data_IF_776620770665
#
_entry.id   IF_776620770665
#
_cell.length_a   1.000
_cell.length_b   1.000
_cell.length_c   1.000
_cell.angle_alpha   90.00
_cell.angle_beta   90.00
_cell.angle_gamma   90.00
#
_symmetry.space_group_name_H-M   'P 1'
#
loop_
_entity.id
_entity.type
_entity.pdbx_description
1 polymer ?
#
# COMPACT_ATOMS: atom_id res chain seq x y z
N UNK A 1 47.69 49.65 -46.60
CA UNK A 1 47.88 48.63 -45.76
C UNK A 1 47.02 48.55 -44.85
N UNK A 2 45.55 47.86 -44.69
CA UNK A 2 45.22 46.92 -44.38
C UNK A 2 44.85 47.57 -42.94
N UNK A 3 43.30 47.76 -42.88
CA UNK A 3 42.47 47.87 -41.89
C UNK A 3 41.98 46.46 -41.15
N UNK A 4 41.86 45.94 -40.33
CA UNK A 4 41.78 44.74 -39.75
C UNK A 4 40.85 44.62 -38.97
N UNK A 5 39.04 44.32 -39.67
CA UNK A 5 37.95 44.24 -39.31
C UNK A 5 38.37 43.32 -38.55
N UNK A 6 37.90 43.17 -37.32
CA UNK A 6 37.27 42.18 -35.91
C UNK A 6 35.85 41.90 -35.82
N UNK A 7 35.46 40.91 -36.91
CA UNK A 7 34.15 40.71 -36.92
C UNK A 7 34.16 40.04 -35.63
N UNK A 8 32.55 40.26 -34.21
CA UNK A 8 31.93 39.49 -33.26
C UNK A 8 31.99 38.21 -33.49
N UNK A 9 32.18 37.45 -32.55
CA UNK A 9 31.66 36.07 -31.96
C UNK A 9 31.05 36.48 -30.54
N UNK A 10 29.63 36.34 -30.54
CA UNK A 10 29.05 36.29 -29.54
C UNK A 10 28.92 35.42 -29.63
N UNK A 11 29.12 34.44 -28.31
CA UNK A 11 28.34 32.88 -27.82
C UNK A 11 28.33 32.96 -26.40
N UNK A 12 26.70 32.87 -26.35
CA UNK A 12 26.23 32.30 -25.21
C UNK A 12 27.02 31.52 -24.02
N UNK A 13 26.42 32.58 -23.18
CA UNK A 13 26.28 32.32 -21.57
C UNK A 13 25.71 31.06 -21.64
N UNK A 14 26.36 29.78 -21.10
CA UNK A 14 25.34 28.79 -20.84
C UNK A 14 24.64 29.00 -19.56
N UNK A 15 23.09 29.48 -19.84
CA UNK A 15 22.11 29.02 -18.71
C UNK A 15 22.51 27.73 -17.85
N UNK A 16 23.39 27.10 -17.32
CA UNK A 16 22.79 25.56 -16.58
C UNK A 16 21.81 26.02 -15.50
N UNK A 17 20.26 26.12 -15.74
CA UNK A 17 19.42 26.32 -15.20
C UNK A 17 19.10 24.97 -14.58
N UNK A 18 19.52 24.96 -13.36
CA UNK A 18 19.02 23.22 -12.55
C UNK A 18 17.94 23.27 -12.35
N UNK A 19 17.18 22.53 -12.84
CA UNK A 19 15.92 22.44 -12.75
C UNK A 19 15.96 21.34 -11.04
N UNK A 20 16.48 22.47 -10.25
CA UNK A 20 15.83 22.03 -8.75
C UNK A 20 14.32 21.11 -9.43
N UNK A 21 13.85 19.79 -9.17
CA UNK A 21 12.70 19.71 -8.87
C UNK A 21 12.14 20.48 -8.26
N UNK A 22 10.91 21.23 -8.14
CA UNK A 22 10.30 21.44 -6.76
C UNK A 22 9.90 20.30 -5.94
N UNK A 23 10.55 19.93 -5.20
CA UNK A 23 10.05 18.92 -4.56
C UNK A 23 8.48 19.13 -3.62
N UNK A 24 7.64 18.43 -4.44
CA UNK A 24 6.57 18.85 -4.10
C UNK A 24 6.27 18.29 -2.86
N UNK A 25 5.24 19.08 -1.80
CA UNK A 25 4.94 19.11 -0.73
C UNK A 25 4.03 18.03 -0.44
N UNK A 26 4.71 16.79 -0.02
CA UNK A 26 4.26 15.38 -0.10
C UNK A 26 3.10 15.04 0.78
N UNK A 27 1.80 14.88 1.09
CA UNK A 27 0.99 14.98 2.13
C UNK A 27 0.63 13.39 2.82
N UNK A 28 1.14 13.19 3.87
CA UNK A 28 0.30 11.63 4.02
C UNK A 28 -0.98 11.79 4.53
N UNK A 29 -1.61 10.64 4.46
CA UNK A 29 -2.86 10.50 5.14
C UNK A 29 -3.04 9.25 5.39
N UNK A 30 -3.47 9.17 6.88
CA UNK A 30 -3.46 7.53 7.63
C UNK A 30 -5.01 7.80 8.31
N UNK A 31 -5.67 6.57 7.95
CA UNK A 31 -6.88 5.87 8.42
C UNK A 31 -6.69 5.77 9.73
N UNK A 32 -7.66 6.33 10.67
CA UNK A 32 -7.28 5.58 12.50
C UNK A 32 -8.74 5.08 12.75
N UNK A 33 -8.71 3.68 12.70
CA UNK A 33 -9.32 2.59 12.50
C UNK A 33 -10.68 3.14 13.80
N UNK A 34 -9.77 3.10 15.09
CA UNK A 34 -10.55 3.29 16.56
C UNK A 34 -11.82 4.64 16.21
N UNK A 35 -11.11 6.05 15.55
CA UNK A 35 -11.42 7.38 15.89
C UNK A 35 -12.02 7.61 14.68
N UNK A 36 -12.62 6.92 14.03
CA UNK A 36 -13.05 7.29 12.67
C UNK A 36 -12.50 8.27 12.21
N UNK A 37 -11.49 8.48 11.64
CA UNK A 37 -10.59 9.96 11.01
C UNK A 37 -9.69 9.47 10.04
N UNK A 38 -9.18 10.15 9.61
CA UNK A 38 -8.32 10.37 8.90
C UNK A 38 -7.41 11.65 9.32
N UNK A 39 -5.94 11.34 9.90
CA UNK A 39 -4.81 12.02 9.80
C UNK A 39 -4.37 12.84 8.65
N UNK A 40 -3.98 13.76 8.91
CA UNK A 40 -3.42 14.56 7.32
C UNK A 40 -2.03 15.10 7.85
N UNK A 41 -0.95 14.24 7.37
CA UNK A 41 0.38 14.93 7.62
C UNK A 41 1.01 15.63 6.50
N UNK A 42 1.75 16.88 6.81
CA UNK A 42 2.60 17.63 6.47
C UNK A 42 3.79 17.03 5.51
N UNK A 43 4.65 16.54 4.53
CA UNK A 43 5.50 15.74 3.85
C UNK A 43 6.73 16.30 4.54
N UNK A 44 6.95 17.63 4.56
CA UNK A 44 8.20 18.45 5.26
C UNK A 44 8.33 18.83 6.68
N UNK A 45 7.51 18.87 7.59
CA UNK A 45 7.21 19.16 8.82
C UNK A 45 7.13 18.21 9.27
N UNK A 46 6.46 16.90 8.78
CA UNK A 46 5.99 15.72 9.84
C UNK A 46 5.10 16.48 11.01
N UNK A 47 4.47 17.37 10.50
CA UNK A 47 3.48 17.90 11.35
C UNK A 47 2.01 17.51 11.02
N UNK A 48 1.29 17.01 11.84
CA UNK A 48 -0.24 16.65 11.55
C UNK A 48 -0.91 18.12 11.60
N UNK A 49 -1.68 18.37 10.21
CA UNK A 49 -2.00 19.54 10.06
C UNK A 49 -3.57 19.14 9.95
N UNK A 50 -4.14 18.41 9.88
CA UNK A 50 -5.58 18.39 9.96
C UNK A 50 -5.98 16.74 10.60
N UNK A 51 -7.39 16.72 11.42
CA UNK A 51 -8.36 15.33 11.38
C UNK A 51 -9.29 15.58 11.02
N UNK A 52 -9.46 14.48 10.51
CA UNK A 52 -10.81 14.63 9.79
C UNK A 52 -11.67 13.53 9.86
N UNK A 53 -13.13 13.70 10.25
CA UNK A 53 -13.84 12.48 10.33
C UNK A 53 -14.34 11.98 9.23
N UNK A 54 -14.20 10.79 8.92
CA UNK A 54 -14.80 9.60 8.14
C UNK A 54 -15.71 9.09 8.50
N UNK A 55 -15.83 7.79 7.64
CA UNK A 55 -16.94 6.66 8.23
C UNK A 55 -16.34 5.68 9.10
N UNK A 56 -16.82 4.85 9.76
CA UNK A 56 -16.75 4.31 10.86
C UNK A 56 -15.76 3.15 10.19
N UNK A 57 -14.79 3.05 11.04
CA UNK A 57 -13.74 1.93 10.92
C UNK A 57 -12.99 2.44 9.73
N UNK A 58 -12.25 3.43 9.73
CA UNK A 58 -11.64 3.25 8.46
C UNK A 58 -10.43 2.65 8.75
N UNK A 59 -10.24 1.90 7.24
CA UNK A 59 -8.66 0.80 7.23
C UNK A 59 -8.37 1.23 5.88
N UNK A 60 -8.23 0.13 4.89
CA UNK A 60 -7.87 0.39 3.36
C UNK A 60 -7.82 1.86 2.74
N UNK A 61 -6.92 2.65 2.63
CA UNK A 61 -7.31 3.44 1.96
C UNK A 61 -6.01 3.78 0.73
N UNK A 62 -6.08 4.48 -0.19
CA UNK A 62 -5.55 4.51 -1.69
C UNK A 62 -5.73 5.78 -2.46
N UNK A 63 -4.98 5.97 -3.13
CA UNK A 63 -5.28 7.69 -3.74
C UNK A 63 -5.32 7.31 -5.01
N UNK A 64 -6.74 7.87 -6.25
CA UNK A 64 -6.70 7.41 -7.34
C UNK A 64 -5.52 8.36 -7.96
N UNK A 65 -5.06 7.45 -9.33
CA UNK A 65 -4.24 7.32 -10.22
C UNK A 65 -4.00 8.91 -10.63
N UNK A 66 -5.22 9.81 -10.88
CA UNK A 66 -4.87 11.49 -10.72
C UNK A 66 -4.35 12.17 -9.84
N UNK A 67 -4.79 11.37 -8.66
CA UNK A 67 -3.97 11.96 -7.59
C UNK A 67 -5.02 13.24 -6.51
N UNK A 68 -6.64 12.72 -6.93
CA UNK A 68 -7.12 14.02 -6.47
C UNK A 68 -7.84 13.66 -5.65
N UNK A 69 -7.93 12.22 -5.64
CA UNK A 69 -9.37 11.37 -4.24
C UNK A 69 -8.35 10.66 -3.79
N UNK A 70 -9.10 10.56 -2.68
CA UNK A 70 -8.99 9.33 -1.50
C UNK A 70 -9.91 8.08 -1.31
N UNK A 71 -9.79 7.19 -1.60
CA UNK A 71 -10.65 6.09 -1.71
C UNK A 71 -10.61 5.44 0.03
N UNK A 72 -11.54 5.06 1.04
CA UNK A 72 -11.16 5.44 1.87
C UNK A 72 -12.50 3.51 2.31
N UNK A 73 -11.95 2.68 2.63
CA UNK A 73 -12.91 1.82 3.29
C UNK A 73 -13.16 1.96 4.45
N UNK A 74 -14.42 2.22 4.87
CA UNK A 74 -14.87 2.59 6.02
C UNK A 74 -16.39 1.31 6.70
N UNK A 75 -15.54 0.29 6.51
CA UNK A 75 -16.01 -1.40 7.35
C UNK A 75 -16.84 -1.45 7.78
N UNK A 76 -17.24 -0.78 8.61
CA UNK A 76 -18.42 -0.53 9.64
C UNK A 76 -19.89 -0.12 9.27
N UNK A 77 -19.52 0.75 7.93
CA UNK A 77 -19.94 1.47 7.34
C UNK A 77 -20.78 0.75 5.89
N UNK A 78 -20.27 -0.18 6.01
CA UNK A 78 -20.01 -1.38 4.85
C UNK A 78 -20.01 -0.13 3.20
N UNK A 79 -19.14 0.64 3.29
CA UNK A 79 -19.29 1.22 2.07
C UNK A 79 -17.52 1.89 1.41
N UNK A 80 -17.18 1.82 0.49
CA UNK A 80 -15.70 2.55 -0.07
C UNK A 80 -16.04 4.33 0.21
N UNK A 81 -15.89 4.98 0.47
CA UNK A 81 -15.80 6.70 0.53
C UNK A 81 -14.68 7.23 -0.20
N UNK A 82 -15.31 8.08 -1.19
CA UNK A 82 -14.63 8.92 -1.80
C UNK A 82 -14.35 9.99 -0.89
N UNK A 83 -13.24 10.37 -1.08
CA UNK A 83 -12.53 11.70 -0.23
C UNK A 83 -11.84 12.63 -1.53
N UNK A 84 -12.78 13.71 -1.61
CA UNK A 84 -12.21 15.15 -2.35
C UNK A 84 -10.92 15.44 -1.75
N UNK A 85 -9.41 15.95 -2.48
CA UNK A 85 -8.17 16.36 -1.36
C UNK A 85 -8.42 17.71 -1.61
N UNK A 86 -8.86 18.39 -2.41
CA UNK A 86 -8.94 19.66 -2.94
C UNK A 86 -9.97 20.21 -1.51
N UNK A 87 -10.92 19.72 -1.43
CA UNK A 87 -12.15 20.66 -0.34
C UNK A 87 -11.98 19.63 0.63
N UNK A 88 -11.33 18.58 1.14
CA UNK A 88 -11.35 18.22 2.32
C UNK A 88 -12.77 17.49 2.80
N UNK A 89 -13.03 17.21 1.64
CA UNK A 89 -14.35 16.53 2.00
C UNK A 89 -15.14 15.16 1.73
N UNK A 90 -15.57 13.83 2.12
CA UNK A 90 -15.91 13.32 1.41
C UNK A 90 -17.35 13.14 0.60
N UNK A 91 -17.67 13.15 -0.45
CA UNK A 91 -17.62 13.80 -1.85
C UNK A 91 -19.17 12.59 -2.46
N UNK A 92 -18.78 11.45 -1.87
CA UNK A 92 -19.82 10.27 -2.53
C UNK A 92 -19.34 8.70 -1.42
N UNK A 93 -20.55 8.02 -1.43
CA UNK A 93 -19.88 6.49 -1.86
C UNK A 93 -19.84 5.27 -2.89
N UNK A 94 -18.83 4.49 -2.86
CA UNK A 94 -18.80 3.89 -3.92
C UNK A 94 -19.07 2.39 -2.92
N UNK A 95 -20.36 1.77 -4.06
CA UNK A 95 -20.98 0.81 -3.37
C UNK A 95 -19.80 -0.71 -2.79
N UNK A 96 -20.28 -1.41 -1.63
CA UNK A 96 -19.40 -2.93 -1.49
C UNK A 96 -20.77 -3.61 -0.95
N UNK A 97 -19.77 -5.10 -0.55
CA UNK A 97 -20.23 -5.93 0.06
C UNK A 97 -20.50 -5.89 2.13
N UNK A 98 -20.92 -6.17 2.97
CA UNK A 98 -20.49 -6.51 4.49
C UNK A 98 -19.28 -6.06 4.41
N UNK A 99 -18.74 -5.32 5.35
CA UNK A 99 -17.29 -5.33 6.25
C UNK A 99 -16.25 -5.58 5.01
N UNK A 100 -16.22 -4.55 4.21
CA UNK A 100 -15.15 -3.59 3.13
C UNK A 100 -13.80 -3.67 3.88
N UNK A 101 -12.67 -4.29 4.12
CA UNK A 101 -11.36 -4.35 4.48
C UNK A 101 -10.37 -3.23 3.70
N UNK A 102 -9.95 -4.23 2.20
CA UNK A 102 -9.03 -3.79 1.37
C UNK A 102 -9.45 -3.52 0.13
N UNK A 103 -8.58 -2.85 -0.70
CA UNK A 103 -9.57 -2.97 -1.81
C UNK A 103 -7.72 -2.55 -2.83
N UNK A 104 -8.05 -3.17 -4.37
CA UNK A 104 -6.84 -2.70 -4.81
C UNK A 104 -7.71 -1.91 -6.33
N UNK A 105 -6.80 -0.70 -6.60
CA UNK A 105 -7.43 -0.20 -8.27
C UNK A 105 -7.25 -0.53 -9.20
N UNK A 106 -7.41 -0.56 -9.94
CA UNK A 106 -6.71 -1.02 -11.48
C UNK A 106 -6.05 0.18 -11.86
N UNK A 107 -4.99 -0.29 -12.79
CA UNK A 107 -3.71 0.34 -13.16
C UNK A 107 -4.51 1.90 -14.04
N UNK A 108 -5.42 1.44 -15.18
CA UNK A 108 -6.18 2.50 -15.41
C UNK A 108 -7.32 3.25 -14.61
N UNK A 109 -7.55 3.08 -13.19
CA UNK A 109 -8.31 3.65 -12.50
C UNK A 109 -9.90 3.43 -12.45
N UNK A 110 -10.03 2.97 -13.47
CA UNK A 110 -11.68 2.62 -13.47
C UNK A 110 -12.22 1.68 -12.47
N UNK A 111 -11.48 0.60 -12.08
CA UNK A 111 -12.06 -0.21 -11.24
C UNK A 111 -11.49 -0.79 -10.11
N UNK A 112 -11.91 -0.60 -8.80
CA UNK A 112 -12.02 -0.47 -7.56
C UNK A 112 -12.72 -2.01 -7.36
N UNK A 113 -11.65 -2.83 -6.54
CA UNK A 113 -11.69 -4.16 -6.12
C UNK A 113 -11.63 -4.81 -4.78
N UNK A 114 -12.85 -4.89 -4.24
CA UNK A 114 -12.76 -4.57 -2.40
C UNK A 114 -13.09 -6.18 -2.09
N UNK A 115 -12.41 -6.25 -1.42
CA UNK A 115 -12.55 -7.15 -0.64
C UNK A 115 -13.77 -7.28 0.55
N UNK A 116 -14.98 -8.17 0.70
CA UNK A 116 -15.71 -7.77 1.73
C UNK A 116 -15.88 -9.28 2.68
N UNK A 117 -14.93 -8.87 3.84
CA UNK A 117 -14.94 -10.00 4.90
C UNK A 117 -16.40 -10.95 5.51
N UNK A 118 -17.07 -9.81 5.84
CA UNK A 118 -18.62 -10.66 6.28
C UNK A 118 -19.28 -11.28 5.11
N UNK A 119 -18.80 -11.27 3.94
CA UNK A 119 -19.79 -11.81 2.70
C UNK A 119 -18.62 -12.54 2.25
N UNK A 120 -17.84 -13.28 2.36
CA UNK A 120 -16.85 -13.68 1.34
C UNK A 120 -16.99 -13.90 0.11
N UNK A 121 -17.07 -12.41 -0.36
CA UNK A 121 -16.92 -12.04 -1.94
C UNK A 121 -15.94 -10.84 -2.10
N UNK A 122 -15.45 -10.96 -3.11
CA UNK A 122 -14.75 -9.68 -3.90
C UNK A 122 -15.93 -9.07 -4.77
N UNK A 123 -16.26 -8.01 -4.40
CA UNK A 123 -16.89 -6.59 -5.07
C UNK A 123 -15.92 -5.93 -5.99
N UNK A 124 -16.73 -5.84 -7.36
CA UNK A 124 -15.72 -4.91 -8.33
C UNK A 124 -16.72 -3.69 -8.91
N UNK A 125 -16.32 -2.73 -8.33
CA UNK A 125 -16.65 -1.31 -8.73
C UNK A 125 -16.61 -0.93 -9.89
N UNK A 126 -16.69 -0.02 -10.83
CA UNK A 126 -16.88 0.52 -11.48
C UNK A 126 -16.94 2.02 -11.15
N UNK A 127 -15.47 2.68 -10.93
CA UNK A 127 -15.35 3.97 -10.24
C UNK A 127 -16.72 5.27 -11.36
N UNK A 128 -15.95 5.18 -12.58
CA UNK A 128 -16.51 6.62 -12.91
C UNK A 128 -18.47 6.36 -12.74
N UNK A 129 -18.84 5.09 -12.83
CA UNK A 129 -20.42 4.85 -13.11
C UNK A 129 -20.79 4.39 -11.40
N UNK A 130 -20.01 4.23 -10.75
CA UNK A 130 -20.29 4.29 -9.24
C UNK A 130 -20.89 3.00 -9.17
N UNK A 131 -21.07 1.94 -10.16
CA UNK A 131 -22.37 0.82 -9.76
C UNK A 131 -20.83 -0.83 -9.93
N UNK A 132 -21.14 -1.76 -8.93
CA UNK A 132 -21.13 -2.74 -8.98
C UNK A 132 -20.84 -3.19 -10.31
N UNK A 133 -19.74 -3.15 -11.18
CA UNK A 133 -19.69 -4.37 -12.42
C UNK A 133 -19.91 -5.95 -12.20
N UNK A 134 -19.46 -6.23 -10.95
CA UNK A 134 -19.60 -7.52 -11.31
C UNK A 134 -19.06 -8.06 -9.25
N UNK A 135 -19.41 -9.08 -8.80
CA UNK A 135 -18.64 -9.98 -7.70
C UNK A 135 -18.41 -11.30 -8.06
N UNK A 136 -17.49 -11.64 -7.09
CA UNK A 136 -16.49 -13.17 -7.39
C UNK A 136 -16.88 -13.82 -5.91
N UNK A 137 -17.83 -14.79 -6.08
CA UNK A 137 -17.17 -15.66 -4.45
C UNK A 137 -15.64 -16.26 -4.47
N UNK A 138 -15.53 -15.96 -2.81
CA UNK A 138 -13.88 -16.20 -2.48
C UNK A 138 -13.33 -17.27 -1.37
N UNK A 139 -12.64 -17.21 -0.77
CA UNK A 139 -12.63 -17.78 0.36
C UNK A 139 -13.03 -17.20 1.60
N UNK A 140 -12.83 -17.75 3.13
CA UNK A 140 -13.44 -16.83 4.36
C UNK A 140 -12.73 -16.11 4.94
N UNK A 141 -13.90 -14.76 5.04
CA UNK A 141 -12.67 -13.86 5.46
C UNK A 141 -11.73 -13.40 4.53
N UNK A 142 -12.33 -12.52 3.58
CA UNK A 142 -11.15 -12.32 2.45
C UNK A 142 -10.71 -10.62 3.06
N UNK A 143 -9.33 -10.59 2.82
CA UNK A 143 -9.43 -9.41 3.14
C UNK A 143 -7.99 -8.64 2.14
N UNK A 144 -6.87 -8.85 1.94
CA UNK A 144 -5.85 -8.57 1.14
C UNK A 144 -6.02 -8.39 -0.42
N UNK A 145 -5.79 -7.76 -0.92
CA UNK A 145 -5.92 -7.00 -2.14
C UNK A 145 -4.89 -7.09 -3.21
N UNK A 146 -4.81 -6.87 -4.42
CA UNK A 146 -3.79 -6.47 -5.61
C UNK A 146 -4.61 -6.73 -7.00
N UNK A 147 -4.18 -6.02 -7.98
CA UNK A 147 -4.22 -6.32 -9.33
C UNK A 147 -2.63 -6.32 -10.51
N UNK A 148 -2.61 -6.98 -10.97
CA UNK A 148 -1.60 -7.02 -11.55
C UNK A 148 -1.61 -5.58 -12.47
N UNK A 149 -0.45 -5.33 -12.93
CA UNK A 149 0.24 -4.03 -13.30
C UNK A 149 -0.15 -4.07 -15.00
N UNK A 150 -0.64 -4.91 -15.57
CA UNK A 150 -1.42 -5.00 -17.06
C UNK A 150 -2.91 -4.89 -16.61
N UNK A 151 -3.27 -5.23 -15.27
CA UNK A 151 -4.77 -5.26 -15.60
C UNK A 151 -5.67 -6.74 -15.11
N UNK A 152 -5.03 -7.70 -16.05
CA UNK A 152 -5.42 -8.54 -16.20
C UNK A 152 -5.65 -9.82 -15.16
N UNK A 153 -4.87 -9.45 -13.74
CA UNK A 153 -5.38 -10.25 -12.46
C UNK A 153 -5.84 -10.08 -11.54
N UNK A 154 -7.05 -9.94 -10.90
CA UNK A 154 -7.19 -9.22 -9.50
C UNK A 154 -6.71 -10.52 -8.27
N UNK A 155 -6.56 -10.17 -7.28
CA UNK A 155 -6.30 -11.46 -6.60
C UNK A 155 -6.66 -11.11 -5.39
N UNK A 156 -6.77 -11.49 -4.44
CA UNK A 156 -7.45 -12.08 -2.94
C UNK A 156 -6.90 -12.58 -1.96
N UNK A 157 -6.77 -12.07 -0.89
CA UNK A 157 -6.49 -13.36 -0.39
C UNK A 157 -7.37 -13.87 1.37
N UNK A 158 -8.09 -14.85 1.56
CA UNK A 158 -8.85 -15.08 2.36
C UNK A 158 -8.44 -15.91 3.63
N UNK A 159 -8.44 -15.29 4.83
CA UNK A 159 -7.58 -15.26 6.14
C UNK A 159 -7.80 -16.93 6.70
N UNK A 160 -9.24 -17.47 6.86
CA UNK A 160 -9.47 -18.67 7.44
C UNK A 160 -9.16 -19.71 6.31
N UNK A 161 -9.32 -19.66 5.27
CA UNK A 161 -8.91 -20.85 4.04
C UNK A 161 -7.47 -20.45 3.81
N UNK A 162 -6.97 -19.83 4.22
CA UNK A 162 -5.27 -19.97 3.70
C UNK A 162 -4.99 -19.59 2.57
N UNK A 163 -5.69 -19.26 1.81
CA UNK A 163 -5.65 -19.08 -0.09
C UNK A 163 -5.49 -17.58 -0.01
N UNK A 164 -4.88 -17.86 -1.92
CA UNK A 164 -4.77 -16.82 -2.34
C UNK A 164 -5.91 -16.54 -3.60
N UNK A 165 -6.72 -16.31 -3.89
CA UNK A 165 -7.53 -16.63 -5.27
C UNK A 165 -7.15 -15.96 -6.27
N UNK A 166 -6.91 -16.47 -7.54
CA UNK A 166 -6.77 -15.53 -8.39
C UNK A 166 -8.36 -15.14 -9.64
N UNK A 167 -8.67 -13.72 -10.00
CA UNK A 167 -9.18 -13.72 -10.07
C UNK A 167 -9.50 -12.85 -11.89
N UNK A 168 -9.46 -13.70 -12.77
CA UNK A 168 -9.49 -13.21 -14.10
C UNK A 168 -10.35 -12.12 -14.47
N UNK A 169 -9.85 -10.85 -14.32
CA UNK A 169 -10.54 -9.40 -14.51
C UNK A 169 -11.68 -9.34 -15.86
N UNK A 170 -10.98 -10.03 -17.14
CA UNK A 170 -11.75 -10.36 -17.93
C UNK A 170 -13.38 -11.32 -18.06
N UNK A 171 -12.44 -13.02 -17.57
CA UNK A 171 -13.74 -13.61 -17.42
C UNK A 171 -14.47 -13.05 -16.29
N UNK A 172 -14.22 -12.62 -15.18
CA UNK A 172 -14.97 -12.04 -14.17
C UNK A 172 -15.14 -13.51 -12.80
N UNK A 173 -13.90 -14.41 -13.13
CA UNK A 173 -14.49 -15.19 -12.34
C UNK A 173 -12.90 -15.57 -11.53
N UNK A 174 -13.29 -16.22 -10.49
CA UNK A 174 -11.72 -17.35 -10.15
C UNK A 174 -11.51 -18.22 -10.84
N UNK A 175 -10.20 -18.27 -11.37
CA UNK A 175 -9.84 -19.10 -11.97
C UNK A 175 -8.29 -20.12 -11.81
N UNK A 176 -8.17 -20.02 -10.44
CA UNK A 176 -7.27 -20.53 -9.37
C UNK A 176 -7.12 -20.26 -8.24
N UNK A 177 -6.18 -21.25 -7.76
CA UNK A 177 -6.28 -20.77 -6.04
C UNK A 177 -4.71 -21.04 -5.38
N UNK A 178 -4.10 -20.43 -4.72
CA UNK A 178 -3.04 -20.79 -4.33
C UNK A 178 -3.17 -20.93 -3.17
N UNK A 179 -2.22 -21.89 -2.82
CA UNK A 179 -2.43 -22.38 -0.67
C UNK A 179 -0.97 -21.35 -0.57
N UNK A 180 -1.12 -21.07 1.17
CA UNK A 180 -0.69 -20.04 1.24
C UNK A 180 -0.29 -20.48 2.69
N UNK A 181 0.17 -19.71 3.89
CA UNK A 181 0.82 -20.04 5.07
C UNK A 181 -0.42 -19.34 5.78
N UNK A 182 -0.69 -19.81 7.29
CA UNK A 182 -2.05 -19.51 8.18
C UNK A 182 -2.60 -17.95 7.91
N UNK A 183 -3.42 -17.76 7.99
CA UNK A 183 -4.20 -16.28 7.76
C UNK A 183 -3.54 -15.15 7.02
N UNK A 184 -3.79 -15.21 5.92
CA UNK A 184 -2.69 -14.26 4.79
C UNK A 184 -3.52 -13.15 4.47
N UNK A 185 -3.03 -12.32 4.83
CA UNK A 185 -3.58 -10.58 4.85
C UNK A 185 -3.64 -9.82 3.81
N UNK A 186 -1.87 -9.63 3.57
CA UNK A 186 -1.83 -8.93 2.71
C UNK A 186 -1.06 -9.31 0.82
N UNK A 187 -1.71 -8.93 0.03
CA UNK A 187 -1.18 -8.93 -1.22
C UNK A 187 -0.45 -8.27 -1.93
N UNK A 188 0.66 -8.23 -2.76
CA UNK A 188 0.97 -7.09 -3.56
C UNK A 188 1.96 -7.70 -5.11
N UNK A 189 1.96 -7.01 -6.23
CA UNK A 189 2.48 -7.89 -7.33
C UNK A 189 3.82 -6.66 -7.41
N UNK A 190 4.88 -7.30 -7.99
CA UNK A 190 6.01 -6.47 -8.38
C UNK A 190 5.76 -5.86 -9.35
N UNK A 191 6.40 -4.62 -9.93
CA UNK A 191 6.37 -3.96 -10.77
C UNK A 191 5.75 -3.99 -12.13
N UNK A 192 6.56 -5.20 -12.41
CA UNK A 192 6.90 -6.19 -13.49
C UNK A 192 5.52 -7.31 -13.87
N UNK A 193 5.11 -7.40 -12.71
CA UNK A 193 4.10 -8.56 -12.68
C UNK A 193 4.43 -9.43 -12.71
N UNK A 194 5.37 -9.61 -12.59
CA UNK A 194 6.29 -11.64 -12.20
C UNK A 194 5.96 -12.01 -11.46
N UNK A 195 5.68 -11.52 -10.24
CA UNK A 195 5.74 -11.88 -9.10
C UNK A 195 4.37 -11.54 -8.20
N UNK A 196 4.19 -12.00 -7.33
CA UNK A 196 2.91 -11.90 -6.25
C UNK A 196 4.13 -12.24 -4.88
N UNK A 197 4.03 -11.52 -3.53
CA UNK A 197 4.18 -11.23 -2.10
C UNK A 197 3.26 -11.65 -1.24
N UNK A 198 2.86 -12.19 -0.84
CA UNK A 198 1.63 -12.77 0.25
C UNK A 198 2.19 -12.76 1.53
N UNK A 199 1.58 -11.63 2.21
CA UNK A 199 1.74 -12.13 3.63
C UNK A 199 1.04 -13.44 4.43
N UNK A 200 1.46 -14.01 5.53
CA UNK A 200 0.67 -15.10 6.39
C UNK A 200 1.03 -14.80 8.01
N UNK A 201 -0.11 -14.09 8.29
CA UNK A 201 -0.03 -13.29 9.82
C UNK A 201 0.40 -14.61 10.82
N UNK A 202 -0.42 -15.53 11.03
CA UNK A 202 -0.29 -16.67 11.87
C UNK A 202 0.88 -17.40 11.45
N UNK A 203 1.35 -17.79 9.72
CA UNK A 203 2.23 -18.18 9.59
C UNK A 203 3.53 -17.85 9.87
N UNK A 204 3.61 -16.73 9.90
CA UNK A 204 4.92 -16.02 10.38
C UNK A 204 6.07 -16.01 9.02
N UNK A 205 5.28 -15.54 7.62
CA UNK A 205 5.91 -15.99 6.42
C UNK A 205 5.23 -15.19 5.13
N UNK A 206 6.41 -14.84 4.44
CA UNK A 206 5.65 -14.29 3.01
C UNK A 206 6.38 -15.16 2.17
N UNK A 207 4.69 -15.44 1.90
CA UNK A 207 5.01 -16.35 0.10
C UNK A 207 5.27 -15.30 -1.15
N UNK A 208 6.29 -16.26 -2.12
CA UNK A 208 6.62 -15.30 -2.87
C UNK A 208 5.79 -16.28 -4.51
N UNK A 209 4.76 -15.82 -5.06
CA UNK A 209 4.44 -16.58 -5.84
C UNK A 209 4.60 -16.59 -7.39
N UNK A 210 5.03 -17.14 -8.14
CA UNK A 210 5.50 -16.60 -9.78
C UNK A 210 4.03 -16.72 -10.31
N UNK A 211 3.64 -15.34 -10.44
CA UNK A 211 2.13 -15.08 -11.48
C UNK A 211 2.51 -16.13 -12.86
N UNK A 212 2.90 -16.50 -13.14
CA UNK A 212 2.85 -17.36 -15.09
C UNK A 212 2.43 -18.22 -14.56
N UNK A 213 2.88 -19.18 -13.42
CA UNK A 213 2.53 -20.60 -13.19
C UNK A 213 1.68 -20.66 -11.58
N UNK A 214 1.72 -19.56 -11.26
CA UNK A 214 0.71 -19.29 -9.54
C UNK A 214 1.22 -20.15 -8.90
N UNK A 215 2.37 -20.79 -8.54
CA UNK A 215 2.78 -21.76 -7.60
C UNK A 215 4.00 -20.92 -7.07
N UNK A 216 4.09 -21.29 -5.84
CA UNK A 216 4.68 -20.62 -4.84
C UNK A 216 6.43 -21.27 -5.10
N UNK A 217 7.18 -20.19 -5.25
CA UNK A 217 8.47 -19.91 -5.65
C UNK A 217 9.20 -19.73 -4.67
N UNK A 218 8.91 -19.12 -3.19
CA UNK A 218 9.48 -18.80 -1.93
C UNK A 218 8.90 -19.19 -0.93
N UNK A 219 9.07 -18.96 0.12
CA UNK A 219 8.74 -19.08 1.07
C UNK A 219 9.81 -18.04 2.41
N UNK A 220 9.70 -16.87 2.20
CA UNK A 220 10.44 -16.09 3.59
C UNK A 220 9.80 -15.99 4.70
N UNK A 221 10.77 -16.86 5.93
CA UNK A 221 10.57 -16.84 7.39
C UNK A 221 11.78 -15.56 7.75
N UNK A 222 11.28 -15.30 9.22
CA UNK A 222 11.86 -13.97 10.05
C UNK A 222 11.88 -14.73 11.14
N UNK A 223 13.51 -14.14 11.72
CA UNK A 223 13.59 -14.24 12.86
C UNK A 223 15.09 -13.10 13.52
N UNK A 224 14.16 -12.38 14.79
CA UNK A 224 13.96 -11.60 15.62
C UNK A 224 14.70 -11.80 16.35
N UNK A 225 15.98 -11.43 16.84
CA UNK A 225 16.55 -12.20 18.61
C UNK A 225 16.05 -11.76 20.17
N UNK A 226 15.56 -11.90 20.46
CA UNK A 226 15.13 -11.93 21.37
C UNK A 226 13.35 -11.75 21.78
N UNK A 227 12.97 -12.13 20.30
CA UNK A 227 11.28 -12.29 20.26
C UNK A 227 11.42 -13.79 20.27
N UNK A 228 9.66 -14.22 20.42
CA UNK A 228 8.99 -15.33 20.00
C UNK A 228 8.43 -15.28 18.84
N UNK A 229 8.70 -16.60 18.02
CA UNK A 229 8.37 -16.26 16.77
C UNK A 229 7.03 -16.49 16.79
N UNK A 230 6.23 -16.92 17.50
CA UNK A 230 4.67 -16.70 17.56
C UNK A 230 4.25 -15.19 17.63
N UNK A 231 5.11 -13.89 17.62
CA UNK A 231 5.11 -12.61 17.84
C UNK A 231 5.09 -12.05 17.04
N UNK A 232 6.42 -12.67 15.59
CA UNK A 232 6.77 -12.44 14.59
C UNK A 232 5.82 -12.89 13.02
N UNK A 233 4.44 -11.96 12.81
CA UNK A 233 3.41 -12.34 12.43
C UNK A 233 3.49 -11.08 11.15
N UNK A 234 3.98 -11.13 9.83
CA UNK A 234 3.75 -10.41 8.67
C UNK A 234 2.50 -9.89 8.33
N UNK A 235 2.47 -8.76 8.23
CA UNK A 235 0.79 -8.21 7.70
C UNK A 235 1.24 -7.17 6.61
N UNK A 236 1.57 -6.23 6.10
CA UNK A 236 1.72 -5.22 5.07
C UNK A 236 2.96 -5.48 4.69
N UNK A 237 3.30 -5.02 3.24
CA UNK A 237 4.01 -6.03 2.30
C UNK A 237 4.36 -4.51 1.68
N UNK A 238 5.53 -3.99 1.29
CA UNK A 238 5.70 -3.16 0.45
C UNK A 238 6.85 -3.05 -0.41
N UNK A 239 6.86 -2.89 -1.90
CA UNK A 239 7.89 -3.84 -2.58
C UNK A 239 8.22 -2.03 -3.34
N UNK A 240 9.53 -1.91 -3.58
CA UNK A 240 10.03 -1.04 -4.15
C UNK A 240 10.41 -1.30 -5.61
N UNK A 241 10.28 -0.16 -6.28
CA UNK A 241 9.90 -0.41 -7.87
C UNK A 241 11.29 -0.69 -8.74
N UNK A 242 12.53 -0.45 -8.64
CA UNK A 242 13.23 -1.47 -8.69
C UNK A 242 13.93 -2.49 -8.41
N UNK A 243 12.96 -3.07 -7.56
CA UNK A 243 13.41 -4.08 -6.82
C UNK A 243 14.18 -4.79 -5.96
N UNK A 244 14.77 -3.34 -5.55
CA UNK A 244 15.89 -3.86 -4.27
C UNK A 244 15.25 -4.08 -3.33
N UNK A 245 14.28 -3.89 -2.47
CA UNK A 245 14.08 -4.18 -1.11
C UNK A 245 12.29 -4.33 -1.28
N UNK A 246 11.74 -5.40 0.02
CA UNK A 246 10.87 -5.50 0.56
C UNK A 246 10.59 -5.54 1.83
N UNK A 247 9.90 -3.93 2.02
CA UNK A 247 9.43 -3.89 3.48
C UNK A 247 8.03 -4.67 3.98
N UNK A 248 8.51 -5.83 4.68
CA UNK A 248 7.68 -6.35 5.55
C UNK A 248 7.40 -5.59 7.04
N UNK A 249 5.84 -5.37 7.24
CA UNK A 249 5.29 -5.36 8.61
C UNK A 249 5.22 -6.42 9.66
N UNK A 250 5.69 -6.71 10.53
CA UNK A 250 6.30 -7.48 11.77
C UNK A 250 4.80 -6.79 12.86
N UNK A 251 3.88 -7.39 12.98
CA UNK A 251 2.74 -6.68 13.47
C UNK A 251 3.01 -6.51 14.61
N UNK A 252 2.94 -8.02 15.71
CA UNK A 252 3.33 -7.47 17.37
C UNK A 252 4.71 -7.93 17.53
N UNK A 253 5.78 -7.82 16.56
CA UNK A 253 6.89 -8.07 17.36
C UNK A 253 7.35 -6.64 16.81
N UNK A 254 6.66 -5.42 16.50
CA UNK A 254 7.04 -3.66 16.32
C UNK A 254 7.96 -3.58 15.03
N UNK A 255 7.80 -4.48 14.38
CA UNK A 255 9.63 -4.34 13.27
C UNK A 255 8.80 -4.55 11.96
N UNK A 256 9.68 -3.32 11.14
CA UNK A 256 9.77 -3.74 9.87
C UNK A 256 10.83 -4.48 9.44
N UNK A 257 10.91 -5.81 9.15
CA UNK A 257 11.74 -6.12 8.09
C UNK A 257 11.94 -5.59 6.87
N UNK A 258 13.50 -5.84 6.54
CA UNK A 258 13.63 -5.52 5.15
C UNK A 258 14.57 -6.53 4.70
N UNK A 259 13.42 -7.02 3.56
CA UNK A 259 13.92 -8.39 2.54
C UNK A 259 14.63 -7.17 1.45
N UNK A 260 15.94 -8.34 1.11
CA UNK A 260 16.37 -8.09 -0.64
C UNK A 260 15.26 -9.03 -1.54
N UNK A 261 14.60 -7.86 -2.01
CA UNK A 261 13.30 -8.57 -3.24
C UNK A 261 14.06 -9.64 -3.97
N UNK A 262 15.64 -9.52 -4.45
CA UNK A 262 16.07 -10.33 -5.88
C UNK A 262 16.51 -11.49 -5.13
N UNK A 263 16.94 -11.81 -3.92
CA UNK A 263 17.67 -12.83 -3.17
C UNK A 263 16.56 -13.17 -2.55
N UNK A 264 15.84 -12.80 -1.68
CA UNK A 264 14.78 -13.37 -0.85
C UNK A 264 15.31 -13.32 0.65
N UNK A 265 16.66 -12.47 1.03
CA UNK A 265 17.23 -12.98 2.13
C UNK A 265 17.17 -11.49 2.98
N UNK A 266 16.92 -12.02 4.01
CA UNK A 266 16.23 -10.37 5.06
C UNK A 266 17.77 -10.03 5.50
N UNK A 267 17.54 -8.66 5.44
CA UNK A 267 18.82 -8.12 5.61
C UNK A 267 19.05 -7.49 6.83
N UNK A 268 17.75 -6.53 7.48
CA UNK A 268 17.81 -5.96 8.26
C UNK A 268 16.07 -6.00 9.18
N UNK A 269 16.27 -5.88 10.62
CA UNK A 269 15.13 -5.44 11.05
C UNK A 269 15.03 -3.85 12.19
N UNK A 270 14.00 -3.15 11.78
CA UNK A 270 13.85 -2.19 11.86
C UNK A 270 12.40 -1.82 13.26
N UNK A 271 12.90 -1.57 14.33
CA UNK A 271 12.18 -1.10 15.61
C UNK A 271 11.14 -0.41 15.02
N UNK A 272 9.79 -0.20 15.15
CA UNK A 272 9.09 0.83 14.79
C UNK A 272 8.09 0.65 16.09
N UNK A 273 6.84 1.73 15.96
CA UNK A 273 5.54 1.43 16.89
C UNK A 273 5.34 0.20 17.71
N UNK A 274 4.18 -0.01 18.17
CA UNK A 274 3.84 -0.99 18.72
C UNK A 274 2.23 -1.23 17.81
N UNK A 275 2.57 -2.45 17.59
CA UNK A 275 1.55 -3.19 16.60
C UNK A 275 1.17 -2.37 14.77
N UNK A 276 2.38 -2.75 14.37
CA UNK A 276 2.65 -1.98 13.19
C UNK A 276 2.02 -3.19 12.45
N UNK A 277 1.12 -2.04 11.16
CA UNK A 277 0.51 -2.66 9.97
C UNK A 277 0.56 -2.07 8.39
N UNK A 278 -0.07 -0.99 7.66
CA UNK A 278 0.25 -1.26 6.20
C UNK A 278 1.80 -0.26 6.17
N UNK A 279 1.91 -0.06 5.40
CA UNK A 279 3.32 0.83 5.07
C UNK A 279 2.99 1.94 3.61
N UNK A 280 3.74 2.71 3.27
CA UNK A 280 3.52 3.00 1.92
C UNK A 280 4.80 3.99 1.40
N UNK A 281 5.30 4.20 0.59
CA UNK A 281 6.40 4.81 -0.14
C UNK A 281 6.16 5.74 -0.34
N UNK A 282 7.24 6.76 -0.31
CA UNK A 282 7.00 7.96 -1.27
C UNK A 282 6.78 8.05 -2.68
N UNK A 283 6.50 8.94 -3.33
CA UNK A 283 6.31 8.65 -5.20
C UNK A 283 8.15 8.39 -5.42
N UNK A 284 8.87 9.12 -4.77
CA UNK A 284 10.21 9.03 -5.20
C UNK A 284 11.08 7.69 -4.23
N UNK A 285 10.18 7.38 -3.71
CA UNK A 285 10.74 5.79 -2.87
C UNK A 285 11.52 6.04 -1.93
N UNK A 286 12.19 7.50 -1.63
CA UNK A 286 13.48 7.92 -0.63
C UNK A 286 12.56 7.78 1.06
N UNK A 287 11.65 7.59 1.70
CA UNK A 287 10.64 7.79 2.51
C UNK A 287 9.78 5.93 2.68
N UNK A 288 9.83 5.57 3.51
CA UNK A 288 8.56 4.57 3.93
C UNK A 288 8.22 5.22 4.94
N UNK A 289 6.68 5.03 5.25
CA UNK A 289 6.00 5.28 6.21
C UNK A 289 4.90 4.33 6.24
N UNK A 290 5.21 3.89 8.32
CA UNK A 290 4.09 2.41 8.44
C UNK A 290 3.41 3.19 9.49
N UNK A 291 2.63 2.33 10.03
CA UNK A 291 1.34 2.60 10.93
C UNK A 291 1.41 2.10 12.67
N UNK A 292 1.31 2.27 13.07
CA UNK A 292 1.91 1.14 14.28
C UNK A 292 0.26 1.72 15.32
N UNK A 293 -0.54 0.64 14.92
CA UNK A 293 -1.86 0.85 15.71
C UNK A 293 -1.86 1.07 17.13
N UNK A 294 -1.05 -0.24 18.01
CA UNK A 294 -0.96 0.06 19.10
C UNK A 294 -0.20 1.42 20.12
N UNK A 295 0.72 1.84 19.20
CA UNK A 295 0.88 3.12 19.41
C UNK A 295 0.33 4.63 19.62
N UNK A 296 -0.57 4.77 18.49
CA UNK A 296 -0.93 5.54 17.94
C UNK A 296 -0.23 6.53 16.89
N UNK A 297 0.87 6.25 16.39
CA UNK A 297 1.88 6.87 15.43
C UNK A 297 1.89 6.51 14.35
N UNK A 298 2.44 7.14 13.38
CA UNK A 298 3.20 6.65 12.13
C UNK A 298 4.92 6.73 12.48
N UNK A 299 5.66 5.60 12.05
CA UNK A 299 6.95 5.72 12.00
C UNK A 299 7.77 5.97 10.47
N UNK A 300 8.58 7.03 10.45
CA UNK A 300 9.42 7.48 8.99
C UNK A 300 10.72 7.04 8.79
N UNK A 301 10.41 6.28 7.95
CA UNK A 301 11.62 5.73 7.38
C UNK A 301 12.41 5.89 5.81
N UNK A 302 13.82 6.16 6.37
CA UNK A 302 14.78 6.42 5.39
C UNK A 302 15.00 5.44 4.64
N UNK A 303 14.51 5.12 2.83
CA UNK A 303 14.99 3.99 2.59
C UNK A 303 16.27 3.92 2.33
N UNK A 304 17.27 4.71 1.72
CA UNK A 304 18.66 4.43 1.48
C UNK A 304 19.83 4.33 2.44
N UNK A 305 19.32 4.54 3.92
CA UNK A 305 20.20 4.33 5.06
C UNK A 305 19.41 3.30 6.37
N UNK A 306 17.91 2.83 5.89
CA UNK A 306 17.26 1.89 6.54
C UNK A 306 17.07 1.88 7.74
N UNK A 307 16.59 3.32 7.95
CA UNK A 307 16.63 3.80 9.40
C UNK A 307 15.45 4.74 9.71
N UNK A 308 14.88 4.16 10.89
CA UNK A 308 13.88 5.06 11.57
C UNK A 308 14.41 6.57 12.19
N UNK A 309 13.77 7.32 10.98
CA UNK A 309 14.07 8.71 11.73
C UNK A 309 13.27 9.98 12.22
N UNK A 310 11.98 9.21 12.43
CA UNK A 310 11.11 9.94 13.00
C UNK A 310 9.88 9.18 13.34
N UNK A 311 8.76 9.32 14.10
CA UNK A 311 8.11 9.25 14.86
C UNK A 311 6.76 10.23 14.88
N UNK A 312 5.59 10.25 14.45
CA UNK A 312 4.28 11.16 14.17
C UNK A 312 3.17 10.20 15.31
N UNK A 313 2.56 11.44 15.90
CA UNK A 313 1.81 10.99 16.67
C UNK A 313 0.24 11.16 16.00
N UNK A 314 -0.90 10.31 15.27
CA UNK A 314 -1.45 10.33 15.11
C UNK A 314 -2.84 10.25 16.06
N UNK A 315 -4.51 10.08 15.20
CA UNK A 315 -5.39 9.17 15.77
C UNK A 315 -5.32 7.87 16.44
N UNK A 316 -6.09 6.89 16.85
CA UNK A 316 -5.59 5.77 17.69
C UNK A 316 -6.21 4.63 16.82
N UNK A 317 -4.91 4.04 16.94
CA UNK A 317 -5.53 2.29 15.98
C UNK A 317 -5.09 3.14 14.18
N UNK A 318 -3.89 3.82 14.09
CA UNK A 318 -3.74 4.03 12.17
C UNK A 318 -3.59 2.59 12.00
N UNK A 319 -4.14 2.66 10.68
CA UNK A 319 -4.07 1.10 10.20
C UNK A 319 -3.03 1.34 8.36
N UNK A 320 -3.96 2.13 8.09
CA UNK A 320 -3.55 2.32 6.29
C UNK A 320 -2.93 3.65 6.28
N UNK A 321 -2.00 3.65 5.49
CA UNK A 321 -1.57 4.69 5.01
C UNK A 321 -1.07 5.05 3.57
N UNK A 322 -1.56 6.30 2.81
CA UNK A 322 -0.92 6.70 1.68
C UNK A 322 -0.29 7.61 1.75
N UNK A 323 0.31 7.86 0.41
CA UNK A 323 1.32 9.48 0.49
C UNK A 323 1.10 9.80 -1.29
N UNK A 324 0.37 11.15 -0.85
CA UNK A 324 0.81 11.95 -2.04
C UNK A 324 1.63 12.81 -2.69
N UNK A 325 2.18 12.77 -3.37
CA UNK A 325 3.50 13.37 -4.29
C UNK A 325 3.18 14.84 -4.62
#
# INVERSE_FOLDING_TARGET
MTAARFTGISLAALIAATLASAASAQTIYVSNEKDNTLSVIDGKTMAVTDTIKVGKRPRGITLSRDGTQLFICASDDHTVQVFDLASKTVVHNLPSGEDPEQFALSPDGKSLIIANEDSNIVTVVDVPTRKVAFQVDVGVEPEGMDVSPDGRWGVNTSETTSMVHWIDMEKRTVVDNTLVGPRPRYAQFTKDGSQLWVSSEIGGTVSVIDTATRQVKKVVDFHIKGVAKDRIQPVGVKLTDDGRYAFVALGPANHVAVVDARTFEVKDYLLVGRRVWHLALTPDQKMLYTTNGVSGDVSVIDVDSLKVTKTVKVGRYPWGVAVKG
#
